data_IF_448849692136
#
_entry.id   IF_448849692136
#
_cell.length_a   1.000
_cell.length_b   1.000
_cell.length_c   1.000
_cell.angle_alpha   90.00
_cell.angle_beta   90.00
_cell.angle_gamma   90.00
#
_symmetry.space_group_name_H-M   'P 1'
#
loop_
_entity.id
_entity.type
_entity.pdbx_description
1 polymer ?
#
# COMPACT_ATOMS: atom_id res chain seq x y z
N UNK A 1 24.23 -46.13 41.65
CA UNK A 1 25.52 -44.85 41.52
C UNK A 1 25.67 -45.55 39.91
N UNK A 2 25.83 -46.95 39.90
CA UNK A 2 25.59 -47.26 38.46
C UNK A 2 24.57 -46.98 36.98
N UNK A 3 23.78 -46.98 37.75
CA UNK A 3 22.15 -46.19 36.63
C UNK A 3 22.51 -45.16 36.74
N UNK A 4 22.96 -43.98 37.78
CA UNK A 4 23.03 -42.70 37.20
C UNK A 4 24.00 -42.42 36.33
N UNK A 5 25.29 -43.11 36.26
CA UNK A 5 26.34 -43.16 34.83
C UNK A 5 26.04 -43.70 33.55
N UNK A 6 25.03 -44.76 33.75
CA UNK A 6 24.61 -45.02 32.55
C UNK A 6 23.45 -44.51 31.84
N UNK A 7 22.54 -43.34 32.26
CA UNK A 7 22.38 -42.11 32.31
C UNK A 7 22.54 -41.02 31.31
N UNK A 8 23.52 -40.54 32.37
CA UNK A 8 24.54 -39.57 31.86
C UNK A 8 25.32 -39.23 31.08
N UNK A 9 25.73 -41.02 30.62
CA UNK A 9 26.46 -41.43 29.30
C UNK A 9 25.22 -41.18 28.07
N UNK A 10 23.68 -41.99 28.29
CA UNK A 10 23.04 -41.52 26.95
C UNK A 10 22.84 -40.26 26.87
N UNK A 11 22.73 -39.79 27.68
CA UNK A 11 22.36 -38.20 27.61
C UNK A 11 23.41 -37.42 26.84
N UNK A 12 24.01 -37.68 27.68
CA UNK A 12 25.88 -37.20 26.60
C UNK A 12 25.58 -37.62 25.03
N UNK A 13 25.71 -38.61 24.90
CA UNK A 13 25.44 -39.41 23.30
C UNK A 13 24.47 -38.77 22.75
N UNK A 14 23.10 -38.26 23.40
CA UNK A 14 22.09 -37.75 22.28
C UNK A 14 22.34 -36.26 22.44
N UNK A 15 22.73 -35.99 23.14
CA UNK A 15 23.83 -34.30 22.84
C UNK A 15 24.72 -34.14 21.68
N UNK A 16 25.07 -35.26 21.46
CA UNK A 16 26.22 -35.51 21.00
C UNK A 16 26.01 -35.51 19.07
N UNK A 17 24.75 -36.52 19.45
CA UNK A 17 24.22 -36.96 17.96
C UNK A 17 23.67 -35.04 17.49
N UNK A 18 22.68 -35.17 18.78
CA UNK A 18 21.90 -33.95 18.32
C UNK A 18 22.47 -32.52 17.69
N UNK A 19 23.74 -32.23 18.02
CA UNK A 19 24.86 -31.20 17.70
C UNK A 19 25.90 -31.95 15.99
N UNK A 20 25.84 -33.49 16.14
CA UNK A 20 26.58 -33.64 14.70
C UNK A 20 25.53 -32.96 13.57
N UNK A 21 23.75 -33.75 14.01
CA UNK A 21 23.17 -33.15 12.99
C UNK A 21 23.37 -31.64 12.70
N UNK A 22 23.03 -30.88 13.59
CA UNK A 22 23.11 -29.60 13.53
C UNK A 22 23.87 -29.00 12.47
N UNK A 23 25.05 -29.47 12.70
CA UNK A 23 26.68 -28.85 12.13
C UNK A 23 26.74 -29.65 10.81
N UNK A 24 26.07 -30.71 10.56
CA UNK A 24 25.70 -30.30 9.06
C UNK A 24 24.90 -30.47 8.63
N UNK A 25 24.23 -29.94 8.47
CA UNK A 25 22.48 -29.21 8.40
C UNK A 25 23.23 -27.89 7.99
N UNK A 26 23.93 -27.02 8.95
CA UNK A 26 24.73 -25.88 8.77
C UNK A 26 26.15 -25.86 7.38
N UNK A 27 26.26 -26.67 7.42
CA UNK A 27 27.79 -27.03 6.55
C UNK A 27 26.88 -27.57 4.93
N UNK A 28 26.11 -28.11 4.83
CA UNK A 28 25.42 -28.49 3.87
C UNK A 28 24.30 -27.46 2.98
N UNK A 29 23.90 -26.38 4.25
CA UNK A 29 23.85 -24.81 3.64
C UNK A 29 24.78 -24.05 3.17
N UNK A 30 25.68 -24.09 3.78
CA UNK A 30 27.06 -22.83 3.09
C UNK A 30 27.62 -23.68 2.14
N UNK A 31 27.47 -24.93 1.86
CA UNK A 31 28.42 -25.41 0.51
C UNK A 31 27.58 -25.10 -0.80
N UNK A 32 25.93 -24.70 -0.53
CA UNK A 32 25.13 -24.85 -2.24
C UNK A 32 25.11 -23.18 -2.03
N UNK A 33 25.18 -22.60 -1.13
CA UNK A 33 24.46 -20.81 -1.45
C UNK A 33 26.00 -20.21 -0.90
N UNK A 34 26.33 -19.53 -1.64
CA UNK A 34 27.75 -18.60 -1.77
C UNK A 34 26.81 -17.40 -1.07
N UNK A 35 27.08 -17.39 0.03
CA UNK A 35 26.09 -15.99 0.63
C UNK A 35 26.91 -14.83 0.49
N UNK A 36 28.21 -15.52 0.14
CA UNK A 36 29.13 -13.44 0.35
C UNK A 36 29.04 -13.43 -1.09
N UNK A 37 28.75 -13.95 -2.36
CA UNK A 37 28.77 -13.39 -3.74
C UNK A 37 27.45 -12.77 -3.67
N UNK A 38 26.20 -13.26 -2.70
CA UNK A 38 24.78 -12.58 -3.12
C UNK A 38 24.73 -11.53 -1.94
N UNK A 39 25.41 -11.37 -0.86
CA UNK A 39 25.35 -10.09 0.27
C UNK A 39 26.63 -8.85 -0.77
N UNK A 40 27.54 -9.52 -1.22
CA UNK A 40 28.10 -8.43 -1.75
C UNK A 40 27.68 -7.61 -3.04
N UNK A 41 27.07 -8.72 -3.94
CA UNK A 41 25.69 -8.03 -4.75
C UNK A 41 24.83 -7.14 -4.51
N UNK A 42 24.24 -7.93 -3.23
CA UNK A 42 23.20 -6.83 -2.83
C UNK A 42 23.41 -5.74 -1.64
N UNK A 43 24.39 -5.63 -1.49
CA UNK A 43 25.20 -4.76 -0.93
C UNK A 43 25.85 -3.23 -1.92
N UNK A 44 25.72 -3.61 -3.35
CA UNK A 44 25.52 -2.41 -4.43
C UNK A 44 24.68 -1.34 -4.30
N UNK A 45 25.15 -0.27 -4.08
CA UNK A 45 24.12 0.84 -4.38
C UNK A 45 23.08 0.93 -5.36
N UNK A 46 23.87 0.62 -6.56
CA UNK A 46 22.92 0.67 -8.14
C UNK A 46 21.88 -0.44 -8.19
N UNK A 47 22.05 -1.35 -7.54
CA UNK A 47 21.39 -2.40 -7.61
C UNK A 47 20.19 -2.29 -6.74
N UNK A 48 20.03 -1.35 -6.14
CA UNK A 48 18.53 -0.82 -5.26
C UNK A 48 17.71 -0.30 -6.11
N UNK A 49 18.37 0.60 -6.95
CA UNK A 49 17.63 1.15 -8.44
C UNK A 49 17.52 0.47 -9.58
N UNK A 50 18.57 -1.21 -9.60
CA UNK A 50 18.62 -1.64 -11.09
C UNK A 50 17.04 -2.67 -10.88
N UNK A 51 16.96 -3.35 -9.94
CA UNK A 51 16.21 -4.22 -9.54
C UNK A 51 14.66 -4.11 -9.46
N UNK A 52 14.57 -3.07 -8.85
CA UNK A 52 13.38 -2.72 -9.16
C UNK A 52 12.82 -2.05 -10.98
N UNK A 53 13.62 -1.38 -11.59
CA UNK A 53 13.18 -0.65 -12.10
C UNK A 53 13.34 -2.43 -13.70
N UNK A 54 14.32 -3.26 -13.49
CA UNK A 54 14.28 -4.72 -14.21
C UNK A 54 12.90 -5.40 -13.89
N UNK A 55 12.35 -5.60 -12.63
CA UNK A 55 11.46 -5.77 -11.78
C UNK A 55 9.84 -5.15 -13.23
N UNK A 56 10.12 -4.04 -12.89
CA UNK A 56 8.83 -2.83 -13.80
C UNK A 56 8.92 -3.43 -15.46
N UNK A 57 10.13 -3.40 -15.99
CA UNK A 57 10.40 -3.72 -17.34
C UNK A 57 9.86 -5.24 -17.33
N UNK A 58 9.73 -6.61 -16.90
CA UNK A 58 9.93 -7.22 -16.81
C UNK A 58 8.34 -7.73 -16.43
N UNK A 59 7.80 -6.74 -15.72
CA UNK A 59 6.19 -6.51 -15.87
C UNK A 59 5.46 -5.91 -17.04
N UNK A 60 5.77 -5.26 -17.40
CA UNK A 60 5.50 -4.52 -18.48
C UNK A 60 5.36 -5.67 -19.91
N UNK A 61 6.41 -6.09 -20.19
CA UNK A 61 6.65 -7.02 -21.26
C UNK A 61 5.64 -8.13 -21.07
N UNK A 62 5.89 -8.84 -19.77
CA UNK A 62 4.74 -9.53 -19.82
C UNK A 62 3.63 -9.36 -19.86
N UNK A 63 2.59 -8.14 -19.41
CA UNK A 63 1.36 -7.93 -19.26
C UNK A 63 1.34 -7.35 -20.96
N UNK A 64 2.20 -6.77 -21.83
CA UNK A 64 1.82 -6.17 -22.93
C UNK A 64 2.09 -7.28 -24.02
N UNK A 65 2.69 -9.05 -23.25
CA UNK A 65 2.66 -9.94 -24.39
C UNK A 65 1.30 -11.08 -23.88
N UNK A 66 0.90 -10.70 -22.86
CA UNK A 66 -0.59 -11.39 -22.56
C UNK A 66 -1.76 -10.46 -22.44
N UNK A 67 -2.04 -9.35 -22.41
CA UNK A 67 -2.91 -8.76 -22.46
C UNK A 67 -3.19 -7.83 -23.79
N UNK A 68 -4.15 -8.30 -25.00
CA UNK A 68 -4.30 -7.51 -26.25
C UNK A 68 -4.82 -5.97 -26.10
N UNK A 69 -4.03 -5.35 -26.85
CA UNK A 69 -3.82 -4.72 -27.24
C UNK A 69 -3.73 -3.27 -26.03
N UNK A 70 -2.67 -4.01 -24.99
CA UNK A 70 -1.84 -3.00 -23.60
C UNK A 70 -1.29 -1.85 -23.86
N UNK A 71 -0.70 -1.82 -25.09
CA UNK A 71 0.28 -0.55 -25.64
C UNK A 71 -0.60 0.34 -26.47
N UNK A 72 -2.14 0.01 -26.83
CA UNK A 72 -2.58 0.91 -27.80
C UNK A 72 -3.09 2.63 -27.34
N UNK A 73 -2.77 3.26 -27.97
CA UNK A 73 -2.41 4.63 -27.10
C UNK A 73 -3.80 5.20 -26.76
N UNK A 74 -4.92 4.96 -26.00
CA UNK A 74 -6.33 5.10 -25.44
C UNK A 74 -5.91 4.47 -24.49
N UNK A 75 -5.21 2.50 -24.17
CA UNK A 75 -4.96 2.05 -23.05
C UNK A 75 -3.96 3.15 -22.18
N UNK A 76 -2.72 3.33 -22.93
CA UNK A 76 -1.65 4.33 -22.17
C UNK A 76 -2.21 5.83 -21.91
N UNK A 77 -3.06 6.27 -22.62
CA UNK A 77 -3.66 7.17 -22.36
C UNK A 77 -4.39 7.37 -21.03
N UNK A 78 -5.47 6.22 -20.73
CA UNK A 78 -6.16 6.15 -19.64
C UNK A 78 -5.39 5.68 -18.44
N UNK A 79 -4.25 5.15 -18.67
CA UNK A 79 -3.28 4.77 -17.51
C UNK A 79 -2.70 5.64 -16.92
N UNK A 80 -1.70 6.74 -17.91
CA UNK A 80 -1.70 7.89 -17.79
C UNK A 80 -2.07 8.54 -16.66
N UNK A 81 -3.93 9.04 -17.24
CA UNK A 81 -4.30 9.79 -16.74
C UNK A 81 -4.86 9.79 -15.04
N UNK A 82 -4.88 8.01 -14.63
CA UNK A 82 -4.70 7.49 -13.21
C UNK A 82 -3.84 7.59 -12.36
N UNK A 83 -2.73 7.45 -13.78
CA UNK A 83 -1.19 7.96 -12.59
C UNK A 83 -1.81 9.24 -12.00
N UNK A 84 -2.14 10.05 -13.06
CA UNK A 84 -1.80 11.66 -12.81
C UNK A 84 -3.18 11.93 -11.47
N UNK A 85 -4.12 11.48 -11.56
CA UNK A 85 -5.20 11.44 -10.39
C UNK A 85 -4.45 10.71 -9.19
N UNK A 86 -3.58 9.67 -8.94
CA UNK A 86 -3.06 9.36 -8.05
C UNK A 86 -1.88 10.01 -7.61
N UNK A 87 -1.30 10.70 -8.34
CA UNK A 87 0.12 11.65 -8.00
C UNK A 87 -0.80 12.71 -7.60
N UNK A 88 -1.53 13.21 -7.73
CA UNK A 88 -2.45 14.31 -6.95
C UNK A 88 -2.56 14.13 -5.10
N UNK A 89 -2.98 12.73 -5.01
CA UNK A 89 -3.63 11.64 -3.83
C UNK A 89 -2.15 11.90 -2.83
N UNK A 90 -1.30 11.22 -3.81
CA UNK A 90 0.23 11.02 -3.12
C UNK A 90 0.89 12.30 -2.55
N UNK A 91 0.60 13.61 -3.45
CA UNK A 91 1.35 14.87 -3.15
C UNK A 91 0.58 15.45 -1.89
N UNK A 92 -0.83 15.23 -1.90
CA UNK A 92 -1.60 15.30 -0.22
C UNK A 92 -1.53 15.02 0.41
N UNK A 93 -1.28 13.42 0.35
CA UNK A 93 -0.51 12.63 1.46
C UNK A 93 1.04 12.70 1.84
N UNK A 94 1.66 13.46 1.21
CA UNK A 94 3.17 13.57 1.51
C UNK A 94 3.03 14.73 2.26
N UNK A 95 2.27 15.96 2.23
CA UNK A 95 2.45 17.16 3.21
C UNK A 95 1.60 16.13 4.50
N UNK A 96 0.83 15.48 4.41
CA UNK A 96 0.16 15.35 6.01
C UNK A 96 1.29 14.26 6.65
N UNK A 97 2.44 13.34 5.79
CA UNK A 97 3.30 12.55 6.72
C UNK A 97 4.49 13.07 6.93
N UNK A 98 4.65 14.44 6.50
CA UNK A 98 5.70 15.53 6.42
C UNK A 98 4.96 16.63 7.73
N UNK A 99 3.89 16.54 7.76
CA UNK A 99 3.99 16.89 9.41
C UNK A 99 3.24 15.86 10.35
N UNK A 100 4.19 14.62 10.21
CA UNK A 100 4.28 13.60 11.10
C UNK A 100 2.86 13.06 11.66
N UNK A 101 2.21 13.19 10.63
CA UNK A 101 0.61 12.04 10.55
C UNK A 101 0.41 11.60 9.81
N UNK A 102 -0.57 10.45 9.93
CA UNK A 102 -1.17 9.61 8.88
C UNK A 102 -2.21 9.91 8.57
N UNK A 103 -3.15 9.84 7.28
CA UNK A 103 -4.83 9.86 7.04
C UNK A 103 -4.72 8.50 6.18
N UNK A 104 -5.36 7.89 7.08
CA UNK A 104 -6.41 7.01 6.27
C UNK A 104 -7.50 7.49 5.39
N UNK A 105 -8.34 8.42 5.82
CA UNK A 105 -9.58 8.98 5.38
C UNK A 105 -9.48 9.28 3.51
N UNK A 106 -8.23 9.51 3.21
CA UNK A 106 -7.91 9.76 1.99
C UNK A 106 -8.80 9.32 1.07
N UNK A 107 -8.31 7.95 1.01
CA UNK A 107 -9.09 7.23 0.22
C UNK A 107 -10.75 7.37 0.03
N UNK A 108 -11.49 7.10 1.12
CA UNK A 108 -13.03 7.73 1.11
C UNK A 108 -13.03 8.87 0.74
N UNK A 109 -12.22 10.12 0.89
CA UNK A 109 -12.59 11.46 0.68
C UNK A 109 -12.66 11.30 -1.00
N UNK A 110 -11.38 10.88 -1.57
CA UNK A 110 -11.22 10.43 -2.94
C UNK A 110 -12.47 10.42 -3.53
N UNK A 111 -13.12 8.84 -3.39
CA UNK A 111 -14.46 8.56 -3.60
C UNK A 111 -15.65 9.28 -3.83
N UNK A 112 -15.82 9.60 -1.93
CA UNK A 112 -16.51 10.68 -1.80
C UNK A 112 -16.96 11.92 -2.67
N UNK A 113 -15.53 12.82 -3.44
CA UNK A 113 -15.27 13.70 -3.99
C UNK A 113 -15.81 12.89 -5.54
N UNK A 114 -15.29 12.12 -6.15
CA UNK A 114 -16.02 11.80 -7.19
C UNK A 114 -17.12 11.20 -7.31
N UNK A 115 -17.89 10.56 -6.51
CA UNK A 115 -19.30 10.59 -6.17
C UNK A 115 -20.29 12.10 -6.41
N UNK A 116 -19.59 12.77 -5.89
CA UNK A 116 -20.33 14.06 -5.62
C UNK A 116 -20.12 14.89 -7.41
N UNK A 117 -18.92 15.14 -7.85
CA UNK A 117 -18.74 15.54 -9.13
C UNK A 117 -19.54 14.67 -10.49
N UNK A 118 -19.55 13.22 -10.11
CA UNK A 118 -21.20 12.73 -10.55
C UNK A 118 -22.21 13.42 -10.18
N UNK A 119 -22.40 13.44 -9.36
CA UNK A 119 -23.91 14.17 -9.12
C UNK A 119 -24.38 15.39 -9.75
N UNK A 120 -23.46 16.09 -9.36
CA UNK A 120 -23.32 17.33 -9.53
C UNK A 120 -23.45 17.11 -11.32
N UNK A 121 -22.66 17.04 -11.82
CA UNK A 121 -22.79 16.78 -13.73
C UNK A 121 -23.88 16.25 -14.01
N UNK A 122 -24.27 15.37 -13.48
CA UNK A 122 -25.31 14.16 -14.06
C UNK A 122 -26.74 14.30 -13.42
N UNK A 123 -26.93 15.06 -12.48
CA UNK A 123 -28.48 15.00 -12.08
C UNK A 123 -28.62 16.29 -12.23
N UNK A 124 -27.31 17.45 -11.40
CA UNK A 124 -27.87 19.21 -11.68
C UNK A 124 -27.62 19.70 -13.43
N UNK A 125 -26.57 19.01 -14.21
CA UNK A 125 -26.25 19.50 -15.41
C UNK A 125 -25.14 20.34 -15.31
N UNK A 126 -24.75 20.57 -13.70
CA UNK A 126 -23.51 21.73 -13.67
C UNK A 126 -22.67 21.85 -14.38
N UNK A 127 -21.65 23.10 -15.10
CA UNK A 127 -20.35 23.18 -15.84
C UNK A 127 -19.68 22.80 -14.69
N UNK A 128 -18.45 22.01 -15.79
CA UNK A 128 -17.54 21.62 -14.91
C UNK A 128 -16.59 22.20 -13.96
N UNK A 129 -16.07 23.78 -14.31
CA UNK A 129 -15.99 24.39 -13.24
C UNK A 129 -16.21 24.94 -12.12
N UNK A 130 -17.92 24.99 -12.08
CA UNK A 130 -18.40 24.78 -10.92
C UNK A 130 -18.68 23.50 -9.92
N UNK A 131 -18.18 22.54 -10.93
CA UNK A 131 -18.45 21.23 -10.18
C UNK A 131 -17.15 21.21 -9.30
N UNK A 132 -16.00 21.41 -10.17
CA UNK A 132 -14.41 21.32 -9.42
C UNK A 132 -14.40 22.32 -8.46
N UNK A 133 -14.87 23.42 -8.24
CA UNK A 133 -14.43 24.32 -7.32
C UNK A 133 -15.26 23.55 -5.96
N UNK A 134 -16.83 23.37 -6.24
CA UNK A 134 -17.63 22.52 -5.30
C UNK A 134 -16.93 21.47 -4.89
N UNK A 135 -16.76 20.40 -5.65
CA UNK A 135 -15.70 19.24 -5.40
C UNK A 135 -14.38 19.27 -3.88
N UNK A 136 -13.64 20.93 -4.74
CA UNK A 136 -12.69 20.91 -3.30
C UNK A 136 -13.27 22.17 -2.40
N UNK A 137 -14.04 22.42 -2.37
CA UNK A 137 -14.67 23.13 -1.37
C UNK A 137 -14.85 21.67 -0.08
N UNK A 138 -15.81 20.72 -0.93
CA UNK A 138 -16.30 19.52 0.02
C UNK A 138 -15.10 18.65 0.62
N UNK A 139 -14.15 18.56 -0.19
CA UNK A 139 -13.02 17.38 -0.11
C UNK A 139 -12.29 18.35 1.22
N UNK A 140 -11.87 20.00 0.61
CA UNK A 140 -11.11 20.68 1.78
C UNK A 140 -12.26 20.95 3.08
N UNK A 141 -13.48 20.30 3.30
CA UNK A 141 -14.15 20.88 4.81
C UNK A 141 -14.18 19.37 5.42
N UNK A 142 -14.00 18.06 4.77
CA UNK A 142 -13.58 17.13 5.23
C UNK A 142 -12.50 16.82 5.71
N UNK A 143 -11.16 17.48 4.69
CA UNK A 143 -10.10 17.81 5.84
C UNK A 143 -9.50 18.90 6.59
N UNK A 144 -10.46 19.92 6.92
CA UNK A 144 -10.60 20.58 7.83
C UNK A 144 -10.92 20.40 9.33
N UNK A 145 -12.06 19.12 8.99
CA UNK A 145 -12.58 18.48 10.33
C UNK A 145 -11.37 17.23 10.67
N UNK A 146 -11.06 16.37 9.95
CA UNK A 146 -9.57 16.05 10.37
C UNK A 146 -8.52 16.73 10.86
N UNK A 147 -8.42 17.94 10.32
CA UNK A 147 -7.19 18.77 10.80
C UNK A 147 -7.84 19.26 12.05
N UNK A 148 -8.85 19.95 12.49
CA UNK A 148 -9.56 20.64 13.76
C UNK A 148 -9.29 19.06 14.65
N UNK A 149 -9.63 18.06 14.32
CA UNK A 149 -10.23 16.79 15.32
C UNK A 149 -8.30 16.65 16.09
N UNK A 150 -7.31 16.53 14.97
CA UNK A 150 -6.27 15.67 14.98
C UNK A 150 -5.20 16.87 16.01
N UNK A 151 -5.77 18.12 14.99
CA UNK A 151 -4.57 19.17 15.32
C UNK A 151 -5.02 20.07 16.76
N UNK A 152 -6.40 20.57 16.59
CA UNK A 152 -7.05 21.09 17.96
C UNK A 152 -7.18 20.21 19.15
N UNK A 153 -8.08 19.21 18.88
CA UNK A 153 -8.32 18.19 20.19
C UNK A 153 -7.47 17.27 20.61
N UNK A 154 -6.13 17.28 19.89
CA UNK A 154 -5.34 16.62 19.84
C UNK A 154 -5.43 15.12 19.85
N UNK A 155 -6.19 14.43 19.13
CA UNK A 155 -6.75 13.15 19.09
C UNK A 155 -5.37 12.72 18.06
N UNK A 156 -5.46 11.34 18.00
CA UNK A 156 -4.61 10.45 17.81
C UNK A 156 -4.68 10.36 15.93
N UNK A 157 -4.00 10.99 15.19
CA UNK A 157 -4.45 11.01 13.95
C UNK A 157 -5.05 9.56 13.16
N UNK A 158 -4.32 8.56 13.37
CA UNK A 158 -4.40 7.24 13.06
C UNK A 158 -5.85 6.64 13.34
N UNK A 159 -6.19 7.08 14.28
CA UNK A 159 -7.85 6.44 14.98
C UNK A 159 -8.77 7.45 14.50
N UNK A 160 -8.63 8.93 14.35
CA UNK A 160 -9.51 10.26 13.88
C UNK A 160 -9.81 9.57 12.82
N UNK A 161 -8.59 9.99 11.49
CA UNK A 161 -8.51 9.01 10.16
C UNK A 161 -9.60 8.13 9.73
N UNK A 162 -8.83 6.91 10.78
CA UNK A 162 -9.60 5.44 10.52
C UNK A 162 -10.91 5.77 10.77
N UNK A 163 -11.62 6.41 11.85
CA UNK A 163 -13.08 6.40 11.84
C UNK A 163 -13.65 7.16 10.65
N UNK A 164 -13.12 8.50 10.18
CA UNK A 164 -13.63 9.06 9.07
C UNK A 164 -13.62 8.40 8.07
N UNK A 165 -12.23 7.45 7.36
CA UNK A 165 -12.37 6.35 6.43
C UNK A 165 -14.15 5.87 6.72
N UNK A 166 -14.10 4.83 7.39
CA UNK A 166 -15.21 4.38 8.02
C UNK A 166 -16.91 4.92 7.58
N UNK A 167 -16.71 6.26 8.17
CA UNK A 167 -17.70 7.27 8.39
C UNK A 167 -18.14 7.50 6.20
N UNK A 168 -17.22 8.20 6.27
CA UNK A 168 -17.20 8.88 4.75
C UNK A 168 -17.73 7.40 3.50
N UNK A 169 -16.86 6.59 3.81
CA UNK A 169 -16.88 4.86 2.86
C UNK A 169 -18.33 4.57 3.26
N UNK A 170 -18.87 4.20 4.41
CA UNK A 170 -20.51 4.27 4.66
C UNK A 170 -21.59 5.49 3.97
N UNK A 171 -21.31 6.56 3.89
CA UNK A 171 -21.84 7.79 3.30
C UNK A 171 -22.00 7.57 1.69
N UNK A 172 -20.92 7.04 1.65
CA UNK A 172 -20.72 6.83 0.11
C UNK A 172 -21.11 6.18 -0.58
N UNK A 173 -20.94 4.47 -0.13
CA UNK A 173 -21.90 3.54 0.01
C UNK A 173 -23.44 3.66 -0.29
N UNK A 174 -23.99 4.36 0.95
CA UNK A 174 -25.94 4.78 1.29
C UNK A 174 -26.22 5.92 -0.33
N UNK A 175 -25.23 6.83 -0.53
CA UNK A 175 -25.55 7.73 -1.57
C UNK A 175 -25.35 7.12 -3.14
N UNK A 176 -24.34 5.89 -3.06
CA UNK A 176 -24.04 5.62 -4.18
C UNK A 176 -25.17 4.67 -4.77
N UNK A 177 -25.84 3.83 -3.63
CA UNK A 177 -27.13 3.16 -3.07
C UNK A 177 -28.15 3.66 -3.89
N UNK A 178 -28.43 5.01 -3.75
CA UNK A 178 -29.58 6.10 -3.28
C UNK A 178 -29.60 6.43 -4.97
N UNK A 179 -28.54 6.69 -5.51
CA UNK A 179 -28.13 7.21 -6.76
C UNK A 179 -28.73 5.77 -8.08
N UNK A 180 -27.76 4.86 -7.75
CA UNK A 180 -28.57 3.60 -8.55
C UNK A 180 -29.89 3.36 -8.54
N UNK A 181 -30.99 3.52 -7.77
CA UNK A 181 -32.03 3.33 -7.87
C UNK A 181 -32.90 4.64 -8.59
N UNK A 182 -32.16 5.35 -8.70
CA UNK A 182 -32.94 6.96 -9.19
C UNK A 182 -32.41 6.87 -11.03
N UNK A 183 -31.73 5.59 -11.35
CA UNK A 183 -31.20 5.50 -12.42
C UNK A 183 -32.24 4.30 -12.82
#
# INVERSE_FOLDING_TARGET
LLRDQAVMETISQSSKSSQRISDMFVRWRHKWIPTHIFGELLSKSWIDNIVPAAILVAIVVVFGSIVPNFFLPANVSDGTRQIGELGFVVLGMMLVVLGGGIDLSVGSNFALGNLFALALTNIFGLPVGVVFVAVVALCSFVGLINGLLVGVLKLRAFLTTLVMLIGIRALVDTLLLAYALQI
#
